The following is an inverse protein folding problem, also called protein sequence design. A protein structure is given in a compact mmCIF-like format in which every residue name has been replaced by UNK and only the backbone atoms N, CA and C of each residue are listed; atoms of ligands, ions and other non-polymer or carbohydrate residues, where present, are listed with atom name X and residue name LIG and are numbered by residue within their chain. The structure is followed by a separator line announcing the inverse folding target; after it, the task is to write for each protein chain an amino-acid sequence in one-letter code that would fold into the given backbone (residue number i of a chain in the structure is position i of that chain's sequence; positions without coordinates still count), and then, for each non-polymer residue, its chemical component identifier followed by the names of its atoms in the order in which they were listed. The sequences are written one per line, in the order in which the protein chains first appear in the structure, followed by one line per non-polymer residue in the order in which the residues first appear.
data_IF_586785900047
#
_entry.id   IF_586785900047
#
_cell.length_a   1.000
_cell.length_b   1.000
_cell.length_c   1.000
_cell.angle_alpha   90.00
_cell.angle_beta   90.00
_cell.angle_gamma   90.00
#
_symmetry.space_group_name_H-M   'P 1'
#
loop_
_entity.id
_entity.type
_entity.pdbx_description
1 polymer ?
#
# COMPACT_ATOMS: atom_id res chain seq x y z
N UNK A 1 -70.19 25.71 -5.91
CA UNK A 1 -69.85 24.92 -7.37
C UNK A 1 -68.37 25.48 -7.94
N UNK A 2 -67.31 24.84 -8.00
CA UNK A 2 -66.19 25.68 -9.06
C UNK A 2 -64.58 24.72 -8.47
N UNK A 3 -64.78 24.17 -9.37
CA UNK A 3 -63.67 23.05 -9.49
C UNK A 3 -62.96 23.63 -11.12
N UNK A 4 -61.51 23.56 -11.63
CA UNK A 4 -60.73 23.05 -12.20
C UNK A 4 -59.36 22.91 -11.50
N UNK A 5 -59.01 21.85 -11.13
CA UNK A 5 -57.74 20.84 -12.39
C UNK A 5 -57.11 21.54 -12.93
N UNK A 6 -55.74 20.98 -12.73
CA UNK A 6 -54.85 21.31 -13.57
C UNK A 6 -53.50 21.95 -13.00
N UNK A 7 -53.25 21.06 -11.15
CA UNK A 7 -51.42 21.22 -11.14
C UNK A 7 -51.17 20.28 -12.59
N UNK A 8 -50.27 20.85 -12.88
CA UNK A 8 -49.55 20.47 -14.62
C UNK A 8 -48.59 19.11 -14.14
N UNK A 9 -48.67 17.71 -14.02
CA UNK A 9 -47.82 16.53 -14.26
C UNK A 9 -46.33 17.22 -14.59
N UNK A 10 -45.90 18.24 -14.95
CA UNK A 10 -44.75 18.55 -15.98
C UNK A 10 -43.79 19.24 -14.75
N UNK A 11 -44.31 20.05 -13.16
CA UNK A 11 -43.61 20.31 -12.04
C UNK A 11 -43.02 19.05 -11.38
N UNK A 12 -43.89 18.13 -10.85
CA UNK A 12 -43.92 16.65 -10.12
C UNK A 12 -42.57 15.65 -11.11
N UNK A 13 -42.26 15.84 -12.43
CA UNK A 13 -41.63 15.46 -12.65
C UNK A 13 -40.43 15.30 -13.12
N UNK A 14 -40.94 17.29 -13.32
CA UNK A 14 -39.34 17.67 -12.85
C UNK A 14 -38.41 17.53 -11.55
N UNK A 15 -39.41 17.47 -10.69
CA UNK A 15 -38.72 17.36 -9.18
C UNK A 15 -38.38 15.74 -8.67
N UNK A 16 -39.06 15.00 -9.48
CA UNK A 16 -38.76 13.87 -9.53
C UNK A 16 -37.56 13.16 -10.27
N UNK A 17 -36.74 13.88 -11.75
CA UNK A 17 -36.34 13.89 -12.53
C UNK A 17 -34.99 14.41 -11.52
N UNK A 18 -34.74 15.20 -10.99
CA UNK A 18 -33.86 15.72 -9.80
C UNK A 18 -33.43 14.86 -9.17
N UNK A 19 -34.35 14.37 -8.10
CA UNK A 19 -33.88 13.05 -7.06
C UNK A 19 -33.38 11.93 -7.49
N UNK A 20 -33.78 11.54 -9.25
CA UNK A 20 -32.99 10.52 -9.78
C UNK A 20 -31.66 10.67 -10.49
N UNK A 21 -31.51 11.92 -10.26
CA UNK A 21 -30.11 12.34 -10.60
C UNK A 21 -29.42 12.26 -9.52
N UNK A 22 -29.68 12.94 -8.86
CA UNK A 22 -28.57 12.91 -7.29
C UNK A 22 -28.72 11.36 -6.68
N UNK A 23 -29.61 10.34 -6.94
CA UNK A 23 -29.52 8.93 -6.45
C UNK A 23 -28.69 8.57 -7.78
N UNK A 24 -28.55 8.60 -8.86
CA UNK A 24 -27.65 8.40 -9.82
C UNK A 24 -26.05 8.85 -9.42
N UNK A 25 -25.84 9.53 -9.38
CA UNK A 25 -24.64 10.49 -8.77
C UNK A 25 -24.10 9.97 -7.85
N UNK A 26 -24.82 9.50 -6.87
CA UNK A 26 -24.16 8.94 -5.09
C UNK A 26 -23.96 7.50 -6.09
N UNK A 27 -24.51 6.83 -6.53
CA UNK A 27 -24.34 5.55 -6.84
C UNK A 27 -22.83 5.77 -8.14
N UNK A 28 -22.62 5.85 -8.52
CA UNK A 28 -21.64 6.79 -9.74
C UNK A 28 -20.69 7.09 -9.25
N UNK A 29 -20.16 7.95 -8.25
CA UNK A 29 -19.21 8.65 -7.25
C UNK A 29 -19.03 7.21 -6.18
N UNK A 30 -20.39 6.38 -5.55
CA UNK A 30 -19.66 5.50 -4.86
C UNK A 30 -18.94 4.41 -5.38
N UNK A 31 -19.29 4.00 -6.75
CA UNK A 31 -18.34 3.04 -7.65
C UNK A 31 -17.11 3.94 -7.77
N UNK A 32 -17.07 4.94 -8.28
CA UNK A 32 -15.41 5.40 -8.62
C UNK A 32 -14.84 5.26 -7.14
N UNK A 33 -15.42 6.11 -6.33
CA UNK A 33 -14.80 5.51 -4.75
C UNK A 33 -14.49 3.61 -5.12
N UNK A 34 -15.46 2.70 -5.08
CA UNK A 34 -15.21 1.76 -4.45
C UNK A 34 -13.90 0.95 -5.48
N UNK A 35 -13.56 1.55 -6.62
CA UNK A 35 -12.33 0.88 -7.74
C UNK A 35 -11.18 1.42 -7.52
N UNK A 36 -11.17 3.05 -7.06
CA UNK A 36 -10.59 3.73 -6.38
C UNK A 36 -9.84 2.59 -5.76
N UNK A 37 -10.35 2.31 -4.64
CA UNK A 37 -10.58 1.59 -3.27
C UNK A 37 -9.55 0.02 -3.50
N UNK A 38 -10.15 -0.27 -4.30
CA UNK A 38 -9.65 -2.02 -5.22
C UNK A 38 -8.35 -2.03 -5.79
N UNK A 39 -8.27 -0.59 -6.46
CA UNK A 39 -6.72 -0.17 -7.03
C UNK A 39 -5.30 0.32 -6.06
N UNK A 40 -6.02 0.85 -5.32
CA UNK A 40 -4.99 1.56 -3.97
C UNK A 40 -4.92 -0.02 -3.44
N UNK A 41 -5.92 -0.84 -2.50
CA UNK A 41 -5.43 -1.75 -1.93
C UNK A 41 -4.81 -3.09 -2.83
N UNK A 42 -4.33 -3.23 -4.34
CA UNK A 42 -3.90 -4.02 -4.91
C UNK A 42 -2.63 -3.11 -5.26
N UNK A 43 -2.43 -1.91 -5.21
CA UNK A 43 -0.69 -1.34 -5.52
C UNK A 43 0.03 -1.33 -3.80
N UNK A 44 -0.93 -1.91 -2.80
CA UNK A 44 -0.36 -1.54 -1.46
C UNK A 44 0.12 -3.15 -1.28
N UNK A 45 -0.95 -3.80 -1.52
CA UNK A 45 -0.89 -5.76 -1.81
C UNK A 45 0.86 -5.54 -2.26
N UNK A 46 1.12 -5.08 -3.62
CA UNK A 46 2.47 -5.64 -3.72
C UNK A 46 3.34 -5.39 -2.92
N UNK A 47 3.26 -3.93 -2.70
CA UNK A 47 4.48 -3.23 -2.33
C UNK A 47 4.72 -3.75 -0.30
N UNK A 48 3.46 -4.55 0.24
CA UNK A 48 3.42 -5.06 1.15
C UNK A 48 4.58 -6.46 1.14
N UNK A 49 4.00 -7.18 0.31
CA UNK A 49 4.56 -8.41 0.11
C UNK A 49 6.06 -8.43 -0.02
N UNK A 50 6.97 -7.28 -1.15
CA UNK A 50 8.06 -7.53 -0.95
C UNK A 50 8.91 -7.39 0.11
N UNK A 51 8.32 -5.82 1.37
CA UNK A 51 8.51 -5.68 2.17
C UNK A 51 8.89 -7.08 2.91
N UNK A 52 7.56 -7.76 3.48
CA UNK A 52 7.84 -8.57 4.67
C UNK A 52 8.67 -10.22 3.61
N UNK A 53 8.75 -10.32 2.54
CA UNK A 53 9.97 -11.41 2.24
C UNK A 53 11.65 -10.66 2.65
N UNK A 54 11.49 -9.34 2.41
CA UNK A 54 12.99 -8.91 2.58
C UNK A 54 12.89 -8.70 3.90
N UNK A 55 11.92 -8.36 5.09
CA UNK A 55 12.32 -8.30 6.82
C UNK A 55 12.47 -9.91 6.71
N UNK A 56 11.86 -11.29 6.68
CA UNK A 56 12.23 -12.28 6.48
C UNK A 56 13.33 -13.10 6.32
N UNK A 57 13.97 -12.41 5.22
CA UNK A 57 15.20 -12.60 4.67
C UNK A 57 16.67 -12.34 5.80
N UNK A 58 16.19 -10.49 6.00
CA UNK A 58 17.20 -10.18 6.69
C UNK A 58 17.20 -10.52 8.20
N UNK A 59 15.85 -10.77 8.92
CA UNK A 59 15.96 -11.51 10.31
C UNK A 59 16.22 -13.01 10.49
N UNK A 60 16.24 -14.25 8.91
CA UNK A 60 16.74 -14.92 9.28
C UNK A 60 18.35 -15.12 9.35
N UNK A 61 19.05 -14.24 8.21
CA UNK A 61 20.35 -13.73 8.17
C UNK A 61 20.93 -13.54 9.40
N UNK A 62 20.42 -12.59 10.07
CA UNK A 62 21.22 -12.02 11.51
C UNK A 62 20.88 -13.09 12.30
N UNK A 63 19.67 -13.44 12.15
CA UNK A 63 19.24 -14.74 13.23
C UNK A 63 20.48 -15.82 13.44
N UNK A 64 21.35 -16.40 12.19
CA UNK A 64 21.98 -16.92 11.79
C UNK A 64 23.62 -16.47 12.31
N UNK A 65 23.82 -15.11 11.91
CA UNK A 65 25.25 -14.81 12.14
C UNK A 65 25.02 -14.46 14.12
N UNK A 66 24.19 -14.14 14.12
CA UNK A 66 24.08 -13.41 16.29
C UNK A 66 23.31 -14.68 17.07
N UNK A 67 23.62 -15.89 16.56
CA UNK A 67 22.97 -16.93 17.33
C UNK A 67 23.39 -18.47 17.08
N UNK A 68 24.61 -17.99 17.07
CA UNK A 68 25.42 -19.55 17.38
C UNK A 68 25.20 -20.44 18.06
N UNK A 69 24.56 -20.57 19.13
CA UNK A 69 23.83 -21.64 19.58
C UNK A 69 22.14 -21.52 19.34
N UNK A 70 21.78 -21.99 18.37
CA UNK A 70 19.84 -22.32 18.11
C UNK A 70 19.74 -22.65 19.29
N UNK A 71 19.57 -22.36 20.64
CA UNK A 71 18.84 -22.11 21.78
C UNK A 71 18.26 -20.35 21.92
N UNK A 72 17.23 -20.32 21.50
CA UNK A 72 16.46 -18.60 22.15
C UNK A 72 16.94 -18.64 23.58
N UNK A 73 17.40 -17.89 24.18
CA UNK A 73 17.85 -17.26 25.63
C UNK A 73 16.39 -16.66 26.08
N UNK A 74 16.08 -16.92 27.43
CA UNK A 74 14.75 -16.31 28.06
C UNK A 74 14.98 -14.58 27.98
N UNK A 75 16.17 -14.17 27.94
CA UNK A 75 16.02 -13.19 27.51
C UNK A 75 17.13 -12.18 26.60
N UNK A 76 17.14 -11.60 25.26
CA UNK A 76 18.86 -11.31 25.16
C UNK A 76 19.57 -10.79 25.57
N UNK A 77 20.58 -11.29 25.39
CA UNK A 77 21.69 -10.77 25.89
C UNK A 77 22.43 -9.51 25.21
N UNK A 78 22.93 -8.65 26.10
CA UNK A 78 23.45 -7.12 25.64
C UNK A 78 24.12 -7.83 24.24
N UNK A 79 25.09 -8.39 24.42
CA UNK A 79 25.62 -8.66 23.22
C UNK A 79 25.16 -8.92 21.92
N UNK A 80 23.64 -9.45 22.05
CA UNK A 80 22.92 -10.19 20.71
C UNK A 80 22.43 -8.93 20.89
N UNK A 81 21.93 -8.40 21.12
CA UNK A 81 21.05 -7.13 20.98
C UNK A 81 21.93 -6.10 20.00
N UNK A 82 23.30 -6.15 20.57
CA UNK A 82 24.39 -5.00 19.66
C UNK A 82 25.07 -5.33 18.54
N UNK A 83 24.75 -6.74 18.37
CA UNK A 83 24.93 -7.94 17.39
C UNK A 83 23.74 -7.62 16.11
N UNK A 84 22.52 -8.16 16.38
CA UNK A 84 21.48 -7.71 15.38
C UNK A 84 21.62 -6.38 14.98
N UNK A 85 21.45 -5.63 16.09
CA UNK A 85 21.46 -4.02 15.57
C UNK A 85 22.64 -3.48 14.66
N UNK A 86 23.38 -4.37 14.41
CA UNK A 86 24.72 -3.81 13.97
C UNK A 86 24.66 -4.95 12.28
N UNK A 87 24.55 -5.81 12.72
CA UNK A 87 23.99 -7.06 11.52
C UNK A 87 22.95 -6.42 10.57
N UNK A 88 21.71 -5.52 11.01
CA UNK A 88 20.72 -4.54 10.46
C UNK A 88 21.13 -3.72 9.17
N UNK A 89 21.96 -2.91 10.32
CA UNK A 89 22.32 -1.54 9.92
C UNK A 89 23.67 -2.14 8.49
N UNK A 90 24.09 -3.60 8.36
CA UNK A 90 25.58 -3.48 7.65
C UNK A 90 24.40 -3.96 6.29
N UNK A 91 23.36 -4.83 6.71
CA UNK A 91 22.56 -5.52 5.43
C UNK A 91 21.63 -4.63 4.64
N UNK A 92 21.56 -3.34 5.24
CA UNK A 92 20.94 -2.34 4.65
C UNK A 92 21.96 -1.57 4.04
N UNK A 93 22.88 -0.98 4.42
CA UNK A 93 23.73 -0.53 3.65
C UNK A 93 24.76 -1.48 2.41
N UNK A 94 24.78 -2.45 2.47
CA UNK A 94 25.25 -3.34 1.28
C UNK A 94 24.43 -3.21 0.86
N UNK A 95 23.08 -3.63 0.98
CA UNK A 95 21.63 -3.42 0.08
C UNK A 95 21.64 -2.22 -0.67
N UNK A 96 21.69 -0.72 -0.12
CA UNK A 96 21.89 0.54 -0.48
C UNK A 96 23.18 0.76 -1.83
N UNK A 97 23.81 0.01 -1.28
CA UNK A 97 25.23 0.12 -1.76
C UNK A 97 25.38 -0.42 -3.55
N UNK A 98 24.94 -1.61 -3.09
CA UNK A 98 24.37 -2.49 -4.53
C UNK A 98 23.50 -1.84 -5.14
N UNK A 99 22.39 -1.46 -5.02
CA UNK A 99 21.53 -0.35 -5.93
C UNK A 99 21.74 0.89 -6.70
N UNK A 100 23.02 1.68 -6.06
CA UNK A 100 23.24 2.87 -5.95
C UNK A 100 24.45 2.49 -7.28
N UNK A 101 25.29 1.43 -7.44
CA UNK A 101 26.34 0.79 -8.21
C UNK A 101 25.45 0.86 -9.44
N UNK A 102 24.19 -0.27 -8.90
CA UNK A 102 23.09 -0.67 -10.29
C UNK A 102 22.91 0.62 -10.84
N UNK A 103 22.45 1.58 -10.60
CA UNK A 103 21.52 2.56 -10.62
C UNK A 103 23.01 3.66 -11.90
N UNK A 104 24.25 3.38 -10.92
CA UNK A 104 24.90 4.43 -11.59
C UNK A 104 25.74 3.48 -13.19
N UNK A 105 25.60 1.92 -12.97
CA UNK A 105 25.93 1.70 -14.40
C UNK A 105 24.60 1.84 -15.26
N UNK A 106 23.57 1.45 -15.43
CA UNK A 106 22.83 1.86 -16.55
C UNK A 106 22.52 3.77 -16.22
N UNK A 107 22.54 4.52 -15.51
CA UNK A 107 22.91 5.77 -16.15
C UNK A 107 24.05 5.58 -16.91
N UNK A 108 25.12 5.19 -17.39
CA UNK A 108 26.20 5.23 -18.04
C UNK A 108 26.05 4.72 -19.77
N UNK A 109 24.85 3.23 -19.53
CA UNK A 109 24.21 3.17 -20.86
C UNK A 109 23.53 3.82 -21.80
N UNK A 110 23.47 4.95 -21.54
CA UNK A 110 22.39 5.89 -22.49
C UNK A 110 23.70 7.00 -23.18
N UNK A 111 25.04 6.74 -23.11
CA UNK A 111 26.25 7.35 -24.21
C UNK A 111 27.49 6.54 -24.72
N UNK A 112 26.23 5.33 -25.68
CA UNK A 112 27.06 4.68 -27.19
C UNK A 112 26.51 5.03 -27.95
#
# INVERSE_FOLDING_TARGET
MMFPSGLGSSELQQAASEKVKRDVGKFVMFGLLIEAGKKMRTACKLRIDVLFSRVHTLTGRCWDVCFADYRPPSKLDGKTTTCIQNCVNRMVDASNFMVEHLQKMEGGKGMA
#
